data_IF_701801174645
#
_entry.id   IF_701801174645
#
_cell.length_a   1.000
_cell.length_b   1.000
_cell.length_c   1.000
_cell.angle_alpha   90.00
_cell.angle_beta   90.00
_cell.angle_gamma   90.00
#
_symmetry.space_group_name_H-M   'P 1'
#
loop_
_entity.id
_entity.type
_entity.pdbx_description
1 polymer ?
#
# COMPACT_ATOMS: atom_id res chain seq x y z
N UNK A 1 -9.58 -25.86 -3.65
CA UNK A 1 -8.88 -25.11 -2.78
C UNK A 1 -7.58 -25.53 -3.02
N UNK A 2 -6.43 -25.05 -3.42
CA UNK A 2 -5.10 -25.58 -3.37
C UNK A 2 -4.57 -25.77 -1.60
N UNK A 3 -3.36 -26.74 -1.55
CA UNK A 3 -2.78 -26.34 -0.10
C UNK A 3 -1.91 -25.44 -0.18
N UNK A 4 -1.48 -24.94 0.96
CA UNK A 4 -0.35 -23.60 1.18
C UNK A 4 0.41 -24.20 0.37
N UNK A 5 1.52 -25.33 0.47
CA UNK A 5 2.36 -26.08 0.12
C UNK A 5 2.05 -25.79 -1.32
N UNK A 6 1.42 -26.10 -2.17
CA UNK A 6 1.13 -26.32 -2.94
C UNK A 6 0.87 -24.86 -4.19
N UNK A 7 0.34 -23.70 -3.29
CA UNK A 7 0.18 -22.10 -3.96
C UNK A 7 2.20 -21.75 -3.38
N UNK A 8 2.84 -21.98 -2.39
CA UNK A 8 4.15 -21.93 -2.39
C UNK A 8 4.78 -22.50 -3.42
N UNK A 9 4.60 -23.88 -3.83
CA UNK A 9 5.63 -24.05 -4.94
C UNK A 9 5.26 -23.43 -6.54
N UNK A 10 3.68 -23.78 -6.48
CA UNK A 10 3.73 -22.64 -8.05
C UNK A 10 3.87 -21.30 -7.97
N UNK A 11 4.00 -20.51 -6.69
CA UNK A 11 4.80 -19.07 -6.69
C UNK A 11 6.32 -19.49 -6.95
N UNK A 12 6.90 -20.30 -6.19
CA UNK A 12 8.69 -20.62 -6.38
C UNK A 12 8.68 -20.98 -7.86
N UNK A 13 8.21 -21.60 -8.74
CA UNK A 13 8.33 -21.84 -9.94
C UNK A 13 8.54 -21.01 -10.95
N UNK A 14 7.39 -20.03 -10.82
CA UNK A 14 7.19 -18.84 -11.29
C UNK A 14 7.96 -17.69 -11.24
N UNK A 15 8.78 -17.92 -10.01
CA UNK A 15 9.71 -16.58 -9.70
C UNK A 15 11.13 -17.37 -9.82
N UNK A 16 11.46 -18.90 -9.87
CA UNK A 16 13.08 -19.26 -10.48
C UNK A 16 13.06 -19.28 -12.12
N UNK A 17 14.50 -19.07 -12.51
CA UNK A 17 14.46 -19.05 -13.88
C UNK A 17 14.71 -20.35 -13.94
N UNK A 18 14.14 -20.93 -15.06
CA UNK A 18 14.71 -22.43 -15.41
C UNK A 18 15.81 -22.94 -15.70
N UNK A 19 16.05 -24.02 -15.84
CA UNK A 19 17.70 -24.04 -15.49
C UNK A 19 18.18 -24.24 -17.46
N UNK A 20 17.71 -23.76 -18.33
CA UNK A 20 18.14 -23.88 -19.74
C UNK A 20 18.47 -22.58 -19.78
N UNK A 21 19.96 -22.83 -19.72
CA UNK A 21 21.60 -21.85 -19.57
C UNK A 21 21.03 -21.44 -21.24
N UNK A 22 20.85 -20.07 -20.76
CA UNK A 22 21.16 -19.10 -21.96
C UNK A 22 19.74 -19.05 -22.78
N UNK A 23 18.57 -19.38 -22.39
CA UNK A 23 17.63 -18.30 -22.66
C UNK A 23 16.44 -17.45 -21.89
N UNK A 24 17.03 -16.37 -22.75
CA UNK A 24 16.00 -15.08 -22.47
C UNK A 24 14.64 -15.44 -22.22
N UNK A 25 13.58 -15.65 -21.77
CA UNK A 25 11.98 -15.65 -21.64
C UNK A 25 11.61 -14.34 -22.39
N UNK A 26 10.51 -14.58 -23.36
CA UNK A 26 10.31 -13.87 -23.95
C UNK A 26 9.28 -12.98 -23.56
N UNK A 27 9.08 -11.87 -24.36
CA UNK A 27 8.42 -10.93 -23.10
C UNK A 27 6.97 -11.30 -23.17
N UNK A 28 6.49 -12.49 -23.95
CA UNK A 28 5.20 -12.88 -23.65
C UNK A 28 5.15 -13.89 -23.08
N UNK A 29 6.38 -14.53 -22.50
CA UNK A 29 6.44 -15.62 -21.48
C UNK A 29 6.58 -14.93 -19.87
N UNK A 30 7.14 -13.74 -20.20
CA UNK A 30 7.36 -12.66 -18.79
C UNK A 30 5.70 -12.15 -18.37
N UNK A 31 5.29 -11.83 -19.04
CA UNK A 31 3.56 -10.64 -19.26
C UNK A 31 2.92 -12.21 -18.77
N UNK A 32 2.86 -13.08 -19.36
CA UNK A 32 2.07 -14.34 -18.74
C UNK A 32 1.97 -15.23 -17.48
N UNK A 33 3.85 -15.08 -17.00
CA UNK A 33 4.12 -15.44 -15.65
C UNK A 33 4.08 -14.16 -14.37
N UNK A 34 3.57 -13.30 -15.09
CA UNK A 34 3.23 -11.64 -14.19
C UNK A 34 1.83 -12.26 -13.79
N UNK A 35 0.87 -12.56 -14.96
CA UNK A 35 -0.87 -13.23 -15.01
C UNK A 35 -0.84 -14.07 -14.04
N UNK A 36 -0.29 -14.96 -13.88
CA UNK A 36 -0.56 -16.35 -12.80
C UNK A 36 0.09 -15.81 -11.76
N UNK A 37 1.24 -15.09 -11.69
CA UNK A 37 1.19 -14.71 -10.14
C UNK A 37 0.17 -13.81 -9.21
N UNK A 38 -0.11 -12.51 -10.33
CA UNK A 38 -1.75 -12.12 -9.76
C UNK A 38 -2.11 -12.96 -9.57
N UNK A 39 -3.17 -13.94 -10.18
CA UNK A 39 -4.15 -14.42 -9.78
C UNK A 39 -4.12 -15.57 -8.67
N UNK A 40 -2.48 -16.05 -9.00
CA UNK A 40 -2.75 -16.76 -7.39
C UNK A 40 -2.86 -15.59 -6.04
N UNK A 41 -1.96 -14.49 -5.86
CA UNK A 41 -2.31 -13.49 -5.08
C UNK A 41 -3.21 -13.34 -5.06
N UNK A 42 -4.54 -13.28 -5.92
CA UNK A 42 -5.34 -13.11 -5.94
C UNK A 42 -6.64 -13.89 -5.03
N UNK A 43 -6.41 -14.99 -5.48
CA UNK A 43 -7.18 -16.73 -4.82
C UNK A 43 -6.68 -17.07 -3.70
N UNK A 44 -5.30 -17.34 -3.51
CA UNK A 44 -4.72 -18.24 -2.76
C UNK A 44 -4.15 -16.96 -1.69
N UNK A 45 -3.90 -15.96 -2.02
CA UNK A 45 -2.71 -15.15 -1.05
C UNK A 45 -1.60 -15.54 -1.38
N UNK A 46 -0.49 -15.30 -0.63
CA UNK A 46 1.18 -15.42 -0.65
C UNK A 46 1.46 -16.38 0.80
N UNK A 47 1.57 -17.35 0.88
CA UNK A 47 1.32 -18.61 1.67
C UNK A 47 2.80 -17.96 2.90
N UNK A 48 2.49 -18.09 4.41
CA UNK A 48 3.39 -18.00 5.14
C UNK A 48 3.51 -18.70 6.24
N UNK A 49 4.34 -19.40 6.79
CA UNK A 49 5.58 -18.57 6.38
C UNK A 49 6.41 -19.81 5.45
N UNK A 50 6.73 -19.64 4.36
CA UNK A 50 7.97 -19.92 3.48
C UNK A 50 9.28 -19.89 3.45
N UNK A 51 9.73 -20.93 3.22
CA UNK A 51 11.35 -21.09 2.64
C UNK A 51 12.04 -20.68 1.22
N UNK A 52 12.45 -19.94 0.62
CA UNK A 52 12.39 -18.74 1.18
C UNK A 52 11.41 -18.20 1.05
N UNK A 53 11.52 -17.01 1.34
CA UNK A 53 10.29 -16.06 1.84
C UNK A 53 9.77 -15.80 0.62
N UNK A 54 8.44 -15.59 -0.19
CA UNK A 54 8.48 -15.17 -1.52
C UNK A 54 7.90 -13.83 -1.55
N UNK A 55 7.05 -13.10 -0.21
CA UNK A 55 6.82 -11.70 -0.50
C UNK A 55 7.56 -11.10 -0.72
N UNK A 56 8.76 -10.77 -0.65
CA UNK A 56 9.65 -9.30 -0.74
C UNK A 56 10.39 -9.52 -2.57
N UNK A 57 10.27 -11.33 -2.97
CA UNK A 57 10.46 -11.31 -4.50
C UNK A 57 9.41 -11.09 -4.95
N UNK A 58 8.13 -11.35 -5.09
CA UNK A 58 6.89 -10.32 -5.75
C UNK A 58 6.88 -9.44 -5.68
N UNK A 59 6.47 -8.49 -4.58
CA UNK A 59 6.93 -6.95 -4.70
C UNK A 59 7.82 -6.74 -5.30
N UNK A 60 9.15 -7.06 -5.09
CA UNK A 60 10.01 -6.53 -6.34
C UNK A 60 9.66 -6.86 -7.59
N UNK A 61 9.18 -7.55 -7.81
CA UNK A 61 8.69 -8.02 -9.31
C UNK A 61 7.47 -7.24 -9.07
N UNK A 62 6.57 -6.89 -8.59
CA UNK A 62 5.45 -6.08 -8.83
C UNK A 62 5.89 -4.80 -9.02
N UNK A 63 6.84 -4.47 -8.15
CA UNK A 63 7.26 -2.70 -8.59
C UNK A 63 9.01 -2.59 -9.59
N UNK A 64 8.51 -3.82 -10.38
CA UNK A 64 9.80 -3.64 -11.40
C UNK A 64 10.88 -3.38 -10.83
N UNK A 65 11.49 -3.63 -9.99
CA UNK A 65 12.98 -3.78 -9.12
C UNK A 65 13.78 -4.61 -9.51
N UNK A 66 14.70 -4.25 -10.98
CA UNK A 66 15.76 -5.13 -11.74
C UNK A 66 17.10 -5.05 -11.38
N UNK A 67 17.29 -4.09 -10.46
CA UNK A 67 18.67 -3.96 -9.80
C UNK A 67 18.48 -2.59 -8.59
N UNK A 68 19.62 -3.23 -7.39
CA UNK A 68 19.55 -2.84 -6.21
C UNK A 68 20.95 -1.84 -6.23
N UNK A 69 21.15 -0.10 -5.86
CA UNK A 69 22.07 0.49 -6.20
C UNK A 69 22.60 0.51 -5.30
N UNK A 70 23.39 -0.28 -4.42
CA UNK A 70 24.32 0.01 -2.85
C UNK A 70 24.62 1.37 -3.04
N UNK A 71 25.55 1.72 -3.51
CA UNK A 71 26.52 3.27 -3.96
C UNK A 71 25.28 4.19 -3.66
N UNK A 72 24.69 4.24 -4.57
CA UNK A 72 23.53 5.25 -4.68
C UNK A 72 22.57 5.51 -3.05
N UNK A 73 22.48 4.24 -2.65
CA UNK A 73 21.51 4.28 -1.01
C UNK A 73 22.54 4.60 -0.29
N UNK A 74 23.84 4.57 0.03
CA UNK A 74 25.22 4.42 0.91
C UNK A 74 24.99 5.84 1.00
N UNK A 75 25.42 6.63 -0.29
CA UNK A 75 25.49 8.07 -0.60
C UNK A 75 24.31 9.07 0.01
N UNK A 76 22.81 8.65 -0.22
CA UNK A 76 21.85 9.78 0.61
C UNK A 76 21.87 8.74 2.47
N UNK A 77 22.00 8.13 2.59
CA UNK A 77 22.38 7.55 3.82
C UNK A 77 23.97 8.57 4.69
N UNK A 78 24.69 8.71 4.45
CA UNK A 78 25.90 9.42 4.61
C UNK A 78 25.46 11.25 4.29
N UNK A 79 24.19 11.57 4.05
CA UNK A 79 24.26 13.29 4.00
C UNK A 79 23.77 13.61 5.82
N UNK A 80 23.21 11.93 6.39
CA UNK A 80 22.70 12.79 7.48
C UNK A 80 21.09 13.46 7.75
N UNK A 81 21.12 14.16 8.47
CA UNK A 81 19.92 14.46 8.83
C UNK A 81 19.31 15.70 7.71
N UNK A 82 18.17 15.45 7.68
CA UNK A 82 17.76 16.29 6.36
C UNK A 82 17.16 17.84 7.17
N UNK A 83 16.14 18.93 6.40
CA UNK A 83 15.65 19.53 7.12
C UNK A 83 14.51 19.34 7.45
N UNK A 84 14.10 18.54 7.55
CA UNK A 84 12.28 17.90 7.88
C UNK A 84 12.96 16.97 9.11
N UNK A 85 14.31 16.27 9.42
CA UNK A 85 14.81 15.27 10.09
C UNK A 85 13.95 15.20 11.95
N UNK A 86 13.20 16.34 12.52
CA UNK A 86 12.64 16.97 13.15
C UNK A 86 11.16 16.48 13.39
N UNK A 87 10.80 16.07 11.98
CA UNK A 87 9.42 16.26 11.73
C UNK A 87 9.54 14.51 11.39
N UNK A 88 10.17 13.77 10.90
CA UNK A 88 10.49 12.67 10.56
C UNK A 88 10.42 11.73 11.85
N UNK A 89 11.27 12.07 12.84
CA UNK A 89 11.87 11.64 14.42
C UNK A 89 10.15 11.84 15.00
N UNK A 90 9.68 12.82 15.33
CA UNK A 90 8.30 13.03 15.77
C UNK A 90 7.89 11.70 15.33
N UNK A 91 7.03 11.27 14.10
CA UNK A 91 5.76 10.57 13.40
C UNK A 91 6.86 9.42 13.86
N UNK A 92 7.94 8.78 13.62
CA UNK A 92 8.61 7.08 13.41
C UNK A 92 8.67 6.68 14.79
N UNK A 93 8.82 7.34 16.03
CA UNK A 93 8.63 7.01 17.31
C UNK A 93 7.23 6.11 17.64
N UNK A 94 5.97 6.50 16.78
CA UNK A 94 4.89 6.22 17.24
C UNK A 94 4.22 5.11 16.04
N UNK A 95 5.33 4.75 15.34
CA UNK A 95 4.76 4.00 14.19
C UNK A 95 4.38 2.76 14.76
N UNK A 96 3.35 2.41 14.21
CA UNK A 96 3.15 0.73 14.21
C UNK A 96 3.30 0.35 16.15
N UNK A 97 2.97 1.76 17.23
CA UNK A 97 3.76 1.51 18.01
C UNK A 97 3.40 0.35 19.17
N UNK A 98 2.56 0.12 18.96
CA UNK A 98 1.31 -1.21 19.36
C UNK A 98 1.72 -2.59 18.85
N UNK A 99 2.43 -2.76 18.02
CA UNK A 99 2.65 -4.04 16.93
C UNK A 99 4.01 -4.31 17.80
N UNK A 100 4.01 -6.19 18.14
CA UNK A 100 5.43 -6.26 18.63
C UNK A 100 6.22 -6.95 17.89
N UNK A 101 5.62 -7.39 16.44
CA UNK A 101 6.54 -7.99 16.16
C UNK A 101 7.15 -7.18 15.16
N UNK A 102 6.57 -5.73 14.49
CA UNK A 102 6.75 -4.92 13.74
C UNK A 102 7.89 -4.13 14.57
N UNK A 103 8.04 -4.29 15.79
CA UNK A 103 8.87 -3.29 16.88
C UNK A 103 10.21 -4.58 16.80
N UNK A 104 9.86 -5.84 17.13
CA UNK A 104 10.68 -6.93 17.40
C UNK A 104 11.88 -6.99 16.08
N UNK A 105 11.45 -6.28 14.80
CA UNK A 105 12.16 -6.53 13.61
C UNK A 105 12.67 -5.18 12.59
N UNK A 106 11.48 -3.97 13.12
CA UNK A 106 11.48 -2.55 12.55
C UNK A 106 12.37 -1.69 13.78
N UNK A 107 13.77 -1.53 13.58
CA UNK A 107 13.71 -0.43 14.88
C UNK A 107 13.69 1.17 14.13
N UNK A 108 13.52 2.22 15.08
CA UNK A 108 12.91 3.72 14.84
C UNK A 108 14.46 4.09 14.08
N UNK A 109 15.52 3.72 14.27
CA UNK A 109 16.52 4.59 13.66
C UNK A 109 16.91 3.89 11.78
N UNK A 110 15.93 2.78 11.48
CA UNK A 110 15.76 1.94 10.32
C UNK A 110 14.45 3.41 9.53
N UNK A 111 13.45 3.15 10.37
CA UNK A 111 12.65 4.24 9.90
C UNK A 111 13.36 5.48 9.45
N UNK A 112 13.53 5.76 10.20
CA UNK A 112 14.49 7.15 10.02
C UNK A 112 15.60 7.38 8.54
N UNK A 113 16.40 6.19 8.87
CA UNK A 113 17.59 6.48 8.17
C UNK A 113 16.76 6.51 6.81
N UNK A 114 15.87 5.10 6.25
CA UNK A 114 14.87 5.11 4.93
C UNK A 114 14.65 6.67 4.65
N UNK A 115 13.92 7.36 5.25
CA UNK A 115 12.87 8.53 4.92
C UNK A 115 13.61 9.82 4.68
N UNK A 116 15.00 9.84 5.62
CA UNK A 116 16.21 11.00 5.40
C UNK A 116 16.64 10.40 3.75
N UNK A 117 17.23 9.31 3.75
CA UNK A 117 18.00 8.69 2.71
C UNK A 117 16.71 9.26 1.42
N UNK A 118 15.18 9.20 1.32
CA UNK A 118 13.85 9.42 0.52
C UNK A 118 14.15 10.95 0.22
N UNK A 119 14.19 11.62 1.53
CA UNK A 119 13.93 13.07 1.21
C UNK A 119 15.04 14.06 0.26
N UNK A 120 16.69 13.46 0.49
CA UNK A 120 17.96 13.44 0.18
C UNK A 120 17.90 13.00 -1.29
N UNK A 121 17.45 11.99 -1.68
CA UNK A 121 17.15 11.51 -2.98
C UNK A 121 16.45 12.33 -3.86
N UNK A 122 15.16 12.70 -3.54
CA UNK A 122 14.31 13.78 -4.29
C UNK A 122 14.61 15.36 -3.80
N UNK A 123 15.27 15.73 -2.96
CA UNK A 123 16.24 16.88 -2.68
C UNK A 123 16.88 17.19 -4.05
N UNK A 124 17.60 16.61 -4.40
CA UNK A 124 18.62 16.52 -5.50
C UNK A 124 18.11 16.32 -6.75
N UNK A 125 16.87 15.70 -6.82
CA UNK A 125 16.74 15.22 -8.30
C UNK A 125 15.96 16.57 -8.28
N UNK A 126 15.32 17.21 -7.63
CA UNK A 126 13.79 18.75 -7.74
C UNK A 126 14.72 19.71 -8.40
N UNK A 127 15.90 19.65 -8.32
CA UNK A 127 16.63 20.43 -9.43
C UNK A 127 16.62 19.88 -11.04
N UNK A 128 16.17 19.28 -11.10
CA UNK A 128 16.20 18.65 -12.38
C UNK A 128 14.33 18.70 -13.06
N UNK A 129 13.37 18.22 -12.33
CA UNK A 129 12.49 17.78 -12.91
C UNK A 129 11.08 18.51 -11.89
N UNK A 130 10.83 19.49 -10.93
CA UNK A 130 9.59 19.64 -10.57
C UNK A 130 8.94 19.93 -9.67
N UNK A 131 9.19 18.83 -9.17
CA UNK A 131 8.14 18.32 -7.84
C UNK A 131 8.93 17.64 -6.51
N UNK A 132 9.11 18.43 -6.00
CA UNK A 132 10.07 18.41 -4.81
C UNK A 132 9.30 17.56 -3.53
N UNK A 133 9.55 16.39 -3.68
CA UNK A 133 8.79 15.58 -2.72
C UNK A 133 9.82 15.62 -1.71
N UNK A 134 9.03 16.34 -0.29
CA UNK A 134 9.38 16.17 1.14
C UNK A 134 8.86 15.41 2.02
N UNK A 135 9.28 15.32 3.01
CA UNK A 135 8.77 14.31 4.32
C UNK A 135 7.38 14.69 4.57
N UNK A 136 5.94 14.03 4.35
CA UNK A 136 4.87 14.35 4.49
C UNK A 136 4.35 13.41 5.75
N UNK A 137 4.03 13.76 6.76
CA UNK A 137 3.33 12.62 8.07
C UNK A 137 2.44 11.72 6.85
N UNK A 138 2.85 10.37 7.78
CA UNK A 138 2.49 9.36 6.53
C UNK A 138 3.19 8.07 5.73
N UNK A 139 4.44 9.08 5.62
CA UNK A 139 5.10 8.28 5.04
C UNK A 139 5.79 7.09 5.99
N UNK A 140 6.67 7.91 7.01
CA UNK A 140 6.79 6.71 8.01
C UNK A 140 5.66 5.51 8.66
N UNK A 141 4.04 5.40 8.04
CA UNK A 141 3.53 4.17 8.26
C UNK A 141 3.35 3.72 6.98
N UNK A 142 3.51 4.28 5.92
CA UNK A 142 3.74 3.54 4.12
C UNK A 142 5.21 2.62 4.07
N UNK A 143 6.24 3.52 5.25
CA UNK A 143 7.53 2.99 5.09
C UNK A 143 7.22 1.75 5.59
N UNK A 144 6.79 1.03 6.69
CA UNK A 144 6.72 0.27 7.76
C UNK A 144 6.64 -0.93 6.80
N UNK A 145 5.89 -1.17 5.74
CA UNK A 145 5.79 -2.79 5.40
C UNK A 145 6.55 -2.80 4.59
N UNK A 146 7.55 -1.95 3.89
CA UNK A 146 8.96 -2.57 3.30
C UNK A 146 9.77 -2.83 4.32
N UNK A 147 9.94 -2.14 5.10
CA UNK A 147 10.97 -2.36 6.03
C UNK A 147 10.88 -3.70 6.80
N UNK A 148 9.41 -4.02 7.30
CA UNK A 148 8.99 -5.32 7.66
C UNK A 148 8.99 -6.37 6.97
N UNK A 149 8.78 -6.37 5.60
CA UNK A 149 8.91 -7.27 4.65
C UNK A 149 10.26 -7.85 4.32
N UNK A 150 11.12 -7.14 3.90
CA UNK A 150 12.53 -7.00 2.77
C UNK A 150 13.56 -7.20 3.53
N UNK A 151 14.19 -8.31 3.54
CA UNK A 151 15.17 -8.62 3.65
C UNK A 151 16.21 -7.73 4.50
N UNK A 152 16.54 -6.83 3.85
CA UNK A 152 17.50 -5.84 3.71
C UNK A 152 16.65 -4.24 3.48
N UNK A 153 17.64 -2.73 4.01
CA UNK A 153 17.30 -2.00 4.06
C UNK A 153 17.34 -1.06 3.15
N UNK A 154 18.40 -1.74 2.43
CA UNK A 154 18.10 -1.37 0.64
C UNK A 154 17.40 -1.44 -0.45
N UNK A 155 16.74 -3.06 0.31
CA UNK A 155 15.71 -3.32 -0.81
C UNK A 155 14.46 -2.57 -0.15
N UNK A 156 14.59 -2.46 0.77
CA UNK A 156 12.87 -1.76 1.71
C UNK A 156 13.15 -0.29 1.11
N UNK A 157 14.81 0.34 0.94
CA UNK A 157 14.43 2.18 0.58
C UNK A 157 14.12 2.02 -1.26
N UNK A 158 14.42 0.84 -1.81
CA UNK A 158 14.35 0.70 -3.24
C UNK A 158 12.76 0.40 -3.43
N UNK A 159 12.36 -0.39 -3.12
CA UNK A 159 11.04 -0.94 -3.11
C UNK A 159 10.21 0.46 -2.37
N UNK A 160 10.08 1.34 -1.41
CA UNK A 160 9.85 2.24 -0.97
C UNK A 160 9.56 3.28 -1.86
N UNK A 161 10.78 3.42 -2.33
CA UNK A 161 11.30 5.08 -3.31
C UNK A 161 10.24 5.04 -4.34
N UNK A 162 10.55 3.43 -5.01
CA UNK A 162 9.86 3.40 -6.24
C UNK A 162 8.16 3.20 -6.34
N UNK A 163 7.86 2.93 -5.13
CA UNK A 163 6.25 2.73 -4.80
C UNK A 163 5.59 3.92 -4.53
N UNK A 164 6.77 5.06 -4.02
CA UNK A 164 6.07 6.14 -3.90
C UNK A 164 6.03 7.17 -5.19
N UNK A 165 7.34 6.82 -5.56
CA UNK A 165 7.13 7.73 -7.44
C UNK A 165 6.33 7.37 -8.30
N UNK A 166 6.41 6.14 -8.57
CA UNK A 166 5.38 5.20 -9.46
C UNK A 166 4.27 4.91 -9.19
N UNK A 167 3.54 4.37 -8.13
CA UNK A 167 2.28 4.35 -7.51
C UNK A 167 1.09 5.27 -6.89
N UNK A 168 2.27 6.48 -6.02
CA UNK A 168 1.15 6.93 -5.48
C UNK A 168 1.96 8.65 -5.33
N UNK A 169 2.57 9.26 -6.36
CA UNK A 169 3.11 10.17 -5.99
C UNK A 169 2.35 11.67 -5.38
N UNK A 170 0.89 11.75 -6.02
CA UNK A 170 0.12 12.89 -5.50
C UNK A 170 -0.37 12.33 -3.92
N UNK A 171 0.00 11.14 -3.43
CA UNK A 171 -0.20 10.86 -1.70
C UNK A 171 0.70 11.43 -1.31
N UNK A 172 2.22 11.57 -1.43
CA UNK A 172 3.15 12.69 -0.38
C UNK A 172 3.63 14.13 -0.97
N UNK A 173 2.67 14.54 -1.43
CA UNK A 173 2.89 16.04 -1.68
C UNK A 173 2.08 16.82 -0.70
N UNK A 174 3.06 18.44 -0.01
CA UNK A 174 2.40 18.53 0.76
C UNK A 174 1.24 18.85 1.11
N UNK A 175 0.25 19.22 0.09
CA UNK A 175 -1.00 19.44 -0.67
C UNK A 175 -1.68 17.99 -0.43
N UNK A 176 -1.50 16.92 -0.68
CA UNK A 176 -1.81 15.42 -0.17
C UNK A 176 -3.43 15.83 -1.54
N UNK A 177 -2.98 16.24 -2.49
CA UNK A 177 -3.76 16.46 -3.60
C UNK A 177 -4.65 14.96 -3.76
N UNK A 178 -3.83 13.61 -4.27
CA UNK A 178 -4.67 12.61 -4.39
C UNK A 178 -4.92 11.67 -3.53
N UNK A 179 -4.78 11.83 -1.88
CA UNK A 179 -5.72 12.07 -0.95
C UNK A 179 -7.07 12.51 -0.94
N UNK A 180 -7.17 13.64 -0.77
CA UNK A 180 -8.20 14.43 -1.31
C UNK A 180 -9.37 14.11 -2.50
N UNK A 181 -8.58 13.82 -3.61
CA UNK A 181 -9.29 13.19 -4.78
C UNK A 181 -9.49 12.25 -4.19
N UNK A 182 -9.21 11.13 -3.75
CA UNK A 182 -9.62 9.62 -3.05
C UNK A 182 -10.47 9.38 -2.10
N UNK A 183 -10.55 10.81 -1.45
CA UNK A 183 -11.53 10.30 -0.60
C UNK A 183 -12.93 11.27 -1.10
N UNK A 184 -12.89 12.01 -1.99
CA UNK A 184 -14.40 12.63 -3.09
C UNK A 184 -14.25 11.34 -3.37
N UNK A 185 -13.78 10.65 -4.43
CA UNK A 185 -14.07 9.57 -5.00
C UNK A 185 -14.90 8.24 -4.28
N UNK A 186 -14.00 8.28 -2.98
CA UNK A 186 -14.96 7.06 -2.20
C UNK A 186 -16.14 7.85 -1.56
N UNK A 187 -16.64 8.92 -1.25
CA UNK A 187 -17.88 9.27 -1.27
C UNK A 187 -18.88 9.03 -2.28
N UNK A 188 -18.02 9.37 -4.05
CA UNK A 188 -18.97 9.18 -5.34
C UNK A 188 -19.59 7.37 -4.94
N UNK A 189 -18.18 6.77 -5.02
CA UNK A 189 -18.29 5.25 -5.06
C UNK A 189 -19.42 4.92 -4.28
N UNK A 190 -18.97 5.43 -2.90
CA UNK A 190 -20.16 4.93 -1.83
C UNK A 190 -21.90 5.28 -2.19
N UNK A 191 -21.98 6.28 -2.39
CA UNK A 191 -23.69 6.40 -2.97
C UNK A 191 -23.76 5.65 -4.42
N UNK A 192 -22.94 5.28 -5.16
CA UNK A 192 -23.74 4.39 -6.18
C UNK A 192 -24.01 3.32 -5.65
N UNK A 193 -22.95 2.36 -4.99
CA UNK A 193 -22.93 1.13 -4.41
C UNK A 193 -23.56 0.81 -2.82
N UNK A 194 -23.99 1.64 -2.10
CA UNK A 194 -24.98 1.86 -1.07
C UNK A 194 -25.18 2.79 -0.86
N UNK A 195 -26.42 3.78 -1.63
CA UNK A 195 -26.99 4.61 -1.22
C UNK A 195 -27.93 5.31 0.36
N UNK A 196 -28.59 4.06 0.49
CA UNK A 196 -28.84 4.35 1.89
C UNK A 196 -27.52 4.53 3.35
N UNK A 197 -26.62 3.68 3.16
CA UNK A 197 -25.48 3.60 3.76
C UNK A 197 -24.48 5.29 3.73
N UNK A 198 -24.28 5.56 2.42
CA UNK A 198 -23.96 7.06 2.24
C UNK A 198 -24.92 8.45 2.92
N UNK A 199 -26.53 8.00 2.69
CA UNK A 199 -27.53 9.05 3.29
C UNK A 199 -27.33 9.04 4.75
N UNK A 200 -27.27 7.89 4.89
CA UNK A 200 -27.06 7.68 6.13
C UNK A 200 -26.40 8.33 7.12
N UNK A 201 -24.24 8.07 6.64
CA UNK A 201 -23.17 9.42 7.00
C UNK A 201 -23.54 10.28 6.89
N UNK A 202 -23.97 10.55 6.00
CA UNK A 202 -23.87 11.74 5.37
C UNK A 202 -25.45 12.86 6.41
N UNK A 203 -26.27 12.04 6.58
CA UNK A 203 -27.72 12.32 7.89
C UNK A 203 -26.53 12.73 9.48
N UNK A 204 -25.34 12.43 9.51
CA UNK A 204 -24.94 12.36 10.59
C UNK A 204 -23.56 13.32 10.39
N UNK A 205 -23.55 14.23 9.66
CA UNK A 205 -22.39 15.24 8.91
C UNK A 205 -21.39 14.46 8.62
N UNK A 206 -21.23 13.15 8.63
CA UNK A 206 -20.12 11.99 8.18
C UNK A 206 -19.39 12.10 6.85
N UNK A 207 -18.31 12.98 6.33
CA UNK A 207 -17.87 12.70 5.24
C UNK A 207 -16.30 11.90 5.03
N UNK A 208 -16.07 11.26 4.43
CA UNK A 208 -15.16 10.04 3.90
C UNK A 208 -13.91 11.28 4.37
N UNK A 209 -13.75 12.14 4.49
CA UNK A 209 -12.65 13.61 4.47
C UNK A 209 -12.18 12.78 6.25
N UNK A 210 -13.39 12.55 7.27
CA UNK A 210 -13.65 12.68 8.41
C UNK A 210 -13.09 11.27 9.05
N UNK A 211 -13.32 10.20 8.80
CA UNK A 211 -13.69 9.18 8.69
C UNK A 211 -12.89 8.43 8.41
N UNK A 212 -12.15 8.37 7.11
CA UNK A 212 -11.40 7.56 6.38
C UNK A 212 -10.28 8.16 5.38
N UNK A 213 -9.97 9.52 6.24
CA UNK A 213 -8.43 10.21 5.90
C UNK A 213 -6.83 9.35 6.01
N UNK A 214 -7.45 8.95 7.11
CA UNK A 214 -6.03 8.07 7.67
C UNK A 214 -5.61 6.21 6.97
N UNK A 215 -6.89 6.24 6.41
CA UNK A 215 -7.06 4.85 5.88
C UNK A 215 -6.51 5.14 4.18
N UNK A 216 -7.03 6.17 3.70
CA UNK A 216 -6.90 6.46 2.63
C UNK A 216 -5.07 6.81 2.25
N UNK A 217 -4.87 7.68 2.96
CA UNK A 217 -3.30 8.66 3.34
C UNK A 217 -2.45 7.32 3.38
N UNK A 218 -2.75 6.50 3.96
CA UNK A 218 -1.71 5.10 4.74
C UNK A 218 -2.31 3.83 3.62
N UNK A 219 -2.88 3.99 2.41
CA UNK A 219 -3.40 2.69 2.36
C UNK A 219 -3.88 1.36 3.07
N UNK A 220 -4.77 1.86 4.01
CA UNK A 220 -5.08 1.11 5.44
C UNK A 220 -3.68 0.15 6.24
N UNK A 221 -2.43 0.81 6.17
CA UNK A 221 -1.50 0.45 7.13
C UNK A 221 -1.16 1.34 8.57
N UNK A 222 -2.28 2.13 8.75
CA UNK A 222 -2.56 2.18 10.09
C UNK A 222 -3.62 1.30 10.64
N UNK A 223 -4.08 0.49 10.06
CA UNK A 223 -5.14 -0.46 10.27
C UNK A 223 -4.03 -1.98 10.82
N UNK A 224 -4.51 -1.87 12.10
CA UNK A 224 -3.77 -3.56 12.59
C UNK A 224 -4.63 -4.12 12.20
N UNK A 225 -4.32 -5.65 11.97
CA UNK A 225 -2.69 -6.05 12.31
C UNK A 225 -2.09 -5.95 11.19
N UNK A 226 -0.85 -6.45 11.33
CA UNK A 226 0.38 -6.09 10.51
C UNK A 226 0.14 -7.09 9.36
N UNK A 227 -0.33 -8.19 9.68
CA UNK A 227 -0.05 -9.52 8.75
C UNK A 227 -1.09 -9.19 7.89
N UNK A 228 -2.48 -8.89 8.52
CA UNK A 228 -3.39 -8.45 7.50
C UNK A 228 -3.25 -7.29 6.36
N UNK A 229 -2.65 -6.40 6.90
CA UNK A 229 -2.52 -4.97 6.02
C UNK A 229 -1.56 -6.18 4.79
N UNK A 230 -0.49 -6.64 5.74
CA UNK A 230 0.47 -7.14 4.12
C UNK A 230 -0.17 -8.21 3.17
N UNK A 231 -0.84 -9.26 3.70
CA UNK A 231 -2.12 -9.03 2.43
C UNK A 231 -2.84 -8.51 1.86
N UNK A 232 -3.42 -7.22 2.19
CA UNK A 232 -4.18 -6.50 1.48
C UNK A 232 -2.83 -5.70 0.40
N UNK A 233 -1.78 -5.27 1.01
CA UNK A 233 -0.63 -5.11 0.22
C UNK A 233 -0.36 -5.87 -0.61
N UNK A 234 -0.17 -7.37 -1.08
CA UNK A 234 -0.23 -7.88 -1.87
C UNK A 234 -0.84 -7.98 -3.10
N UNK A 235 -2.11 -7.79 -2.86
CA UNK A 235 -3.37 -7.23 -3.78
C UNK A 235 -2.82 -5.92 -4.30
N UNK A 236 -3.37 -4.91 -3.64
CA UNK A 236 -2.94 -3.70 -4.16
C UNK A 236 -1.29 -3.29 -4.96
N UNK A 237 -0.23 -3.80 -4.73
CA UNK A 237 0.83 -4.07 -5.24
C UNK A 237 0.50 -4.74 -6.72
N UNK A 238 -0.55 -5.64 -6.70
CA UNK A 238 -0.54 -6.56 -7.57
C UNK A 238 -1.22 -5.81 -8.82
N UNK A 239 -2.68 -5.26 -8.09
CA UNK A 239 -3.45 -4.88 -9.01
C UNK A 239 -4.00 -3.42 -9.17
N UNK A 240 -2.87 -2.28 -7.88
CA UNK A 240 -2.89 -1.11 -8.12
C UNK A 240 -3.69 -0.42 -7.20
N UNK A 241 -2.62 0.12 -6.35
CA UNK A 241 -2.91 1.32 -5.01
C UNK A 241 -4.72 2.30 -5.40
N UNK A 242 -4.88 2.58 -6.38
CA UNK A 242 -6.39 3.07 -6.45
C UNK A 242 -7.68 1.79 -5.92
N UNK A 243 -7.18 1.07 -5.80
CA UNK A 243 -8.31 -0.25 -5.20
C UNK A 243 -8.49 0.09 -3.86
N UNK A 244 -7.75 0.74 -3.16
CA UNK A 244 -7.71 0.93 -2.12
C UNK A 244 -8.89 1.97 -1.33
N UNK A 245 -9.22 2.69 -2.27
CA UNK A 245 -10.85 3.39 -2.08
C UNK A 245 -11.77 2.59 -2.00
N UNK A 246 -11.46 1.59 -2.81
CA UNK A 246 -12.73 0.23 -2.75
C UNK A 246 -12.87 -0.48 -1.98
N UNK A 247 -11.29 -0.45 -0.97
CA UNK A 247 -11.16 -1.57 -0.16
C UNK A 247 -11.33 -0.70 1.64
N UNK A 248 -11.56 0.25 1.45
CA UNK A 248 -12.42 1.21 2.56
C UNK A 248 -13.44 0.98 2.66
N UNK A 249 -14.22 1.21 1.24
CA UNK A 249 -15.85 0.88 0.68
C UNK A 249 -16.15 -0.47 1.57
N UNK A 250 -15.04 -1.77 1.33
CA UNK A 250 -15.70 -2.73 1.86
C UNK A 250 -15.57 -2.64 2.86
N UNK A 251 -14.55 -2.05 3.49
CA UNK A 251 -15.03 -2.34 5.47
C UNK A 251 -15.86 -1.58 5.57
N UNK A 252 -16.01 -0.73 5.35
CA UNK A 252 -18.06 0.16 5.85
C UNK A 252 -18.93 -0.98 5.05
N UNK A 253 -18.79 -1.49 4.24
CA UNK A 253 -20.03 -2.45 3.81
C UNK A 253 -20.19 -3.66 4.96
N UNK A 254 -18.84 -4.47 5.65
CA UNK A 254 -18.54 -5.34 6.16
C UNK A 254 -19.05 -5.08 7.60
N UNK A 255 -19.10 -3.36 8.00
CA UNK A 255 -19.59 -3.43 9.08
C UNK A 255 -21.18 -2.23 8.50
N UNK A 256 -21.77 -2.59 7.82
CA UNK A 256 -22.94 -1.89 7.83
C UNK A 256 -23.82 -1.91 8.54
N UNK A 257 -24.29 -3.07 9.33
CA UNK A 257 -25.87 -3.05 10.05
C UNK A 257 -24.71 -2.68 11.58
N UNK A 258 -23.74 -2.83 12.47
CA UNK A 258 -23.11 -1.83 13.55
C UNK A 258 -22.98 -0.12 12.90
N UNK A 259 -23.23 0.57 11.56
CA UNK A 259 -22.59 1.61 11.38
C UNK A 259 -23.90 2.10 11.47
N UNK A 260 -25.15 1.46 10.87
CA UNK A 260 -26.55 1.52 10.82
C UNK A 260 -27.21 1.91 12.06
N UNK A 261 -26.84 1.10 13.37
CA UNK A 261 -27.71 0.87 14.05
C UNK A 261 -26.85 2.11 15.25
N UNK A 262 -26.18 2.06 14.64
CA UNK A 262 -25.26 2.99 16.02
C UNK A 262 -25.70 4.42 15.99
N UNK A 263 -25.67 5.02 17.60
CA UNK A 263 -26.62 6.53 17.28
C UNK A 263 -25.16 7.41 17.13
N UNK A 264 -23.93 6.60 17.08
CA UNK A 264 -22.76 7.52 17.11
C UNK A 264 -22.07 6.60 15.77
N UNK A 265 -22.00 6.50 14.75
CA UNK A 265 -21.02 5.80 13.69
C UNK A 265 -19.64 6.30 13.79
N UNK A 266 -19.30 7.32 14.45
CA UNK A 266 -17.79 8.06 14.29
C UNK A 266 -17.08 7.44 15.38
N UNK A 267 -17.89 7.22 16.37
CA UNK A 267 -17.06 5.81 17.52
C UNK A 267 -16.43 5.02 16.76
N UNK A 268 -17.22 4.09 15.57
CA UNK A 268 -16.74 2.89 15.07
C UNK A 268 -16.04 3.45 14.46
N UNK A 269 -16.17 4.18 13.56
CA UNK A 269 -15.38 4.33 12.23
C UNK A 269 -14.20 5.08 12.84
N UNK A 270 -14.04 5.74 13.53
CA UNK A 270 -12.35 6.41 14.11
C UNK A 270 -11.17 5.47 14.57
N UNK A 271 -11.82 4.44 14.78
CA UNK A 271 -10.92 2.91 14.98
C UNK A 271 -11.67 1.94 14.39
N UNK A 272 -11.26 1.99 13.20
CA UNK A 272 -11.91 0.61 12.71
C UNK A 272 -11.72 -0.48 13.52
N UNK A 273 -12.02 -1.61 13.36
CA UNK A 273 -12.23 -2.50 13.67
C UNK A 273 -10.56 -3.48 13.45
N UNK A 274 -9.94 -4.37 13.79
CA UNK A 274 -8.86 -4.95 13.07
C UNK A 274 -9.33 -5.46 11.44
N UNK A 275 -8.55 -5.14 10.91
CA UNK A 275 -8.30 -5.44 9.09
C UNK A 275 -8.64 -6.59 9.41
N UNK A 276 -9.31 -7.52 7.95
CA UNK A 276 -9.60 -8.74 7.75
C UNK A 276 -9.27 -8.52 6.00
N UNK A 277 -8.27 -8.87 6.17
CA UNK A 277 -7.82 -8.77 4.18
C UNK A 277 -8.82 -9.60 3.01
N UNK A 278 -9.07 -10.70 3.66
CA UNK A 278 -9.85 -12.12 2.46
C UNK A 278 -11.15 -11.45 2.30
N UNK A 279 -11.85 -10.73 3.71
CA UNK A 279 -13.19 -10.21 3.11
C UNK A 279 -13.12 -9.37 2.16
N UNK A 280 -12.43 -8.26 2.64
CA UNK A 280 -12.23 -6.70 2.37
C UNK A 280 -11.88 -6.85 0.54
N UNK A 281 -10.47 -7.74 0.26
CA UNK A 281 -10.57 -7.78 -0.94
C UNK A 281 -11.47 -8.89 -1.89
N UNK A 282 -12.46 -9.69 -1.25
CA UNK A 282 -13.47 -10.33 -2.02
C UNK A 282 -14.39 -9.53 -2.45
N UNK A 283 -14.79 -8.61 -1.56
CA UNK A 283 -16.09 -7.81 -1.81
C UNK A 283 -15.45 -6.51 -2.46
N UNK A 284 -13.94 -6.10 -2.30
CA UNK A 284 -13.65 -4.98 -3.02
C UNK A 284 -13.40 -5.56 -4.36
N UNK A 285 -13.49 -6.72 -5.04
CA UNK A 285 -13.27 -7.23 -6.28
C UNK A 285 -14.45 -7.25 -6.81
N UNK A 286 -15.80 -7.65 -6.04
CA UNK A 286 -17.44 -7.59 -6.79
C UNK A 286 -17.49 -5.96 -6.93
N UNK A 287 -16.89 -5.31 -5.47
CA UNK A 287 -17.40 -3.71 -6.42
C UNK A 287 -16.99 -2.70 -7.46
N UNK A 288 -15.88 -4.03 -8.28
CA UNK A 288 -15.15 -3.10 -9.22
C UNK A 288 -16.07 -3.19 -10.77
N UNK A 289 -16.89 -4.01 -10.56
CA UNK A 289 -18.15 -4.55 -11.67
C UNK A 289 -19.81 -3.05 -11.49
N UNK A 290 -19.51 -2.60 -10.28
CA UNK A 290 -20.61 -1.59 -9.85
C UNK A 290 -20.26 0.03 -10.39
N UNK A 291 -19.05 -0.17 -10.14
CA UNK A 291 -18.80 0.91 -10.63
C UNK A 291 -18.78 1.51 -11.67
N UNK A 292 -19.37 2.66 -12.40
CA UNK A 292 -19.01 3.30 -14.16
C UNK A 292 -17.40 3.53 -14.40
N UNK A 293 -17.38 3.06 -15.35
CA UNK A 293 -16.77 2.84 -16.68
C UNK A 293 -15.32 4.35 -16.00
N UNK A 294 -16.06 5.77 -16.35
CA UNK A 294 -15.68 6.82 -15.91
C UNK A 294 -15.36 7.00 -14.52
N UNK A 295 -16.47 6.52 -13.64
CA UNK A 295 -15.36 7.07 -12.36
C UNK A 295 -14.43 5.89 -11.78
N UNK A 296 -14.45 4.83 -12.81
CA UNK A 296 -13.27 3.82 -12.45
C UNK A 296 -11.78 4.46 -12.48
N UNK A 297 -12.19 5.21 -14.20
CA UNK A 297 -10.73 5.17 -14.53
C UNK A 297 -10.30 6.95 -13.64
N UNK A 298 -11.10 7.88 -13.48
CA UNK A 298 -10.95 8.47 -12.58
C UNK A 298 -10.15 8.19 -10.87
N UNK A 299 -10.51 6.68 -10.91
CA UNK A 299 -10.45 5.80 -9.46
C UNK A 299 -8.55 5.64 -9.39
N UNK A 300 -8.48 5.15 -10.92
CA UNK A 300 -7.39 4.36 -11.75
C UNK A 300 -6.06 5.81 -11.50
N UNK A 301 -6.97 7.27 -12.09
CA UNK A 301 -5.71 8.26 -12.44
C UNK A 301 -5.61 8.90 -11.23
N UNK A 302 -6.43 8.69 -10.32
CA UNK A 302 -5.89 9.70 -9.19
C UNK A 302 -4.68 9.88 -8.26
N UNK A 303 -3.87 8.81 -8.38
CA UNK A 303 -2.75 8.74 -7.03
C UNK A 303 -1.57 9.20 -8.22
N UNK A 304 -1.85 9.71 -10.10
CA UNK A 304 -1.08 10.37 -10.80
C UNK A 304 -1.48 11.46 -11.14
N UNK A 305 -2.39 11.85 -11.33
CA UNK A 305 -3.13 13.10 -11.96
C UNK A 305 -4.04 14.17 -10.92
N UNK A 306 -3.57 15.06 -10.90
CA UNK A 306 -4.75 16.12 -10.13
C UNK A 306 -5.72 16.11 -11.25
#
# INVERSE_FOLDING_TARGET
MSTPTQVYDSLLALLTPTASWGRHRSHSEVSDGLKRIRRIVLTEGIPEPGRPPLRPRIWKLMLKIDSLNADEYLRWVTMGPSAVSTKIKNDTFRTLATDTQFKGKVKEDMLIRLLEAFVWKNHVGSERDGLPFTYVQGMNVLSAPFLFTLPSQLEAFACFSTFIEQSCPLYVQPTLVGVHKGLKLLDQCLKIVDPELFDHLRSKNLSAELYAFPSVLTLCACTPPLEEVLQLWDFLLAFGVHLNILCVIAQLLLLRQDIMDSPSPMKLLRTFPPLNARPIIGVTVALVKDIPEDLYRELVAHPFSS
#
